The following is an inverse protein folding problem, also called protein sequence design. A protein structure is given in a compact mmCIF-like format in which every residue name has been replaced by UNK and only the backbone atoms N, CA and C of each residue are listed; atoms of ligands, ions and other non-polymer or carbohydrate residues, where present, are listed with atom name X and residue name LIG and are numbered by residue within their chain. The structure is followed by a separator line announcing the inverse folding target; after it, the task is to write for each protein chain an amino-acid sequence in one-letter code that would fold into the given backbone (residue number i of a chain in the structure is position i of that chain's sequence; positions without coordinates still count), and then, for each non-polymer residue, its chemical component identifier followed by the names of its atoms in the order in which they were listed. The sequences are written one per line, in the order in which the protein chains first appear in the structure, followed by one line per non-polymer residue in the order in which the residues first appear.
data_IF_984421490257
#
_entry.id   IF_984421490257
#
_cell.length_a   1.000
_cell.length_b   1.000
_cell.length_c   1.000
_cell.angle_alpha   90.00
_cell.angle_beta   90.00
_cell.angle_gamma   90.00
#
_symmetry.space_group_name_H-M   'P 1'
#
loop_
_entity.id
_entity.type
_entity.pdbx_description
1 polymer ?
#
# COMPACT_ATOMS: atom_id res chain seq x y z
N UNK A 1 26.70 -7.67 -18.40
CA UNK A 1 25.49 -7.06 -18.63
C UNK A 1 25.82 -6.05 -17.52
N UNK A 2 24.61 -5.05 -18.60
CA UNK A 2 24.44 -3.85 -17.88
C UNK A 2 22.91 -3.62 -17.54
N UNK A 3 22.68 -3.09 -16.46
CA UNK A 3 21.59 -2.63 -15.64
C UNK A 3 21.41 -1.48 -16.12
N UNK A 4 19.93 -1.41 -16.73
CA UNK A 4 19.09 0.07 -17.02
C UNK A 4 18.08 0.45 -15.88
N UNK A 5 17.57 1.67 -15.63
CA UNK A 5 16.72 1.64 -14.84
C UNK A 5 15.94 2.70 -16.43
N UNK A 6 14.28 2.16 -16.00
CA UNK A 6 13.66 2.78 -17.29
C UNK A 6 12.46 4.28 -16.80
N UNK A 7 12.87 4.94 -16.97
CA UNK A 7 12.18 6.42 -16.32
C UNK A 7 10.68 6.57 -16.82
N UNK A 8 9.65 7.02 -16.14
CA UNK A 8 8.87 7.97 -17.10
C UNK A 8 9.09 9.45 -17.08
N UNK A 9 8.66 10.26 -17.69
CA UNK A 9 8.26 11.44 -18.00
C UNK A 9 8.33 12.23 -16.44
N UNK A 10 8.51 11.67 -15.00
CA UNK A 10 8.59 12.50 -13.69
C UNK A 10 10.11 11.71 -13.28
N UNK A 11 10.71 10.71 -14.33
CA UNK A 11 11.85 10.31 -13.47
C UNK A 11 11.74 9.24 -12.96
N UNK A 12 10.62 9.19 -12.97
CA UNK A 12 10.85 7.86 -11.70
C UNK A 12 11.02 6.48 -12.00
N UNK A 13 11.56 5.48 -11.61
CA UNK A 13 11.63 4.11 -12.12
C UNK A 13 10.46 3.04 -12.66
N UNK A 14 10.08 3.00 -13.61
CA UNK A 14 9.28 1.98 -13.72
C UNK A 14 9.49 0.81 -14.08
N UNK A 15 10.72 0.76 -14.47
CA UNK A 15 11.28 -0.56 -14.82
C UNK A 15 12.99 -0.83 -14.85
N UNK A 16 13.35 -2.46 -14.77
CA UNK A 16 14.86 -2.15 -14.34
C UNK A 16 15.22 -3.31 -14.89
N UNK A 17 15.82 -3.25 -16.31
CA UNK A 17 16.47 -4.35 -17.56
C UNK A 17 17.66 -4.52 -17.33
N UNK A 18 17.73 -5.53 -17.58
CA UNK A 18 19.46 -6.60 -17.55
C UNK A 18 19.48 -6.82 -19.50
N UNK A 19 20.68 -6.30 -19.73
CA UNK A 19 21.15 -5.86 -21.26
C UNK A 19 22.71 -6.37 -21.13
N UNK A 20 22.64 -7.50 -22.95
CA UNK A 20 23.81 -7.91 -22.75
C UNK A 20 24.66 -6.61 -23.61
N UNK A 21 24.49 -5.76 -24.23
CA UNK A 21 25.17 -4.46 -24.57
C UNK A 21 24.53 -3.12 -24.12
N UNK A 22 25.79 -2.47 -24.33
CA UNK A 22 25.28 -0.50 -23.80
C UNK A 22 24.37 -0.25 -24.31
N UNK A 23 23.58 0.57 -24.19
CA UNK A 23 22.40 1.08 -24.55
C UNK A 23 22.49 3.01 -24.02
N UNK A 24 22.28 3.70 -24.92
CA UNK A 24 22.52 5.22 -25.07
C UNK A 24 20.80 5.29 -25.25
N UNK A 25 20.17 5.98 -24.16
CA UNK A 25 18.72 6.49 -24.47
C UNK A 25 18.22 7.39 -23.45
N UNK A 26 17.45 8.00 -24.08
CA UNK A 26 17.14 9.23 -22.70
C UNK A 26 16.63 8.73 -21.43
N UNK A 27 15.82 7.56 -21.86
CA UNK A 27 15.16 7.04 -20.61
C UNK A 27 15.77 6.44 -20.06
N UNK A 28 16.65 6.12 -20.32
CA UNK A 28 17.22 4.16 -19.67
C UNK A 28 18.50 4.78 -19.29
N UNK A 29 18.93 5.35 -17.87
CA UNK A 29 20.12 5.56 -16.93
C UNK A 29 21.07 4.30 -16.63
N UNK A 30 22.02 3.86 -16.87
CA UNK A 30 22.97 2.98 -16.37
C UNK A 30 22.91 2.94 -14.99
N UNK A 31 22.79 1.95 -14.36
CA UNK A 31 22.60 1.36 -13.11
C UNK A 31 23.89 0.99 -12.80
N UNK A 32 24.80 1.84 -12.05
CA UNK A 32 25.85 0.98 -11.07
C UNK A 32 26.17 0.66 -9.96
N UNK A 33 25.15 0.80 -9.13
CA UNK A 33 24.91 0.30 -7.74
C UNK A 33 23.91 -0.14 -7.84
N UNK A 34 23.67 -1.41 -6.70
CA UNK A 34 22.74 -2.45 -6.58
C UNK A 34 21.37 -1.69 -6.21
N UNK A 35 21.47 -0.96 -5.33
CA UNK A 35 19.94 -0.51 -4.72
C UNK A 35 19.36 0.09 -5.27
N UNK A 36 18.86 0.72 -6.80
CA UNK A 36 17.94 0.81 -7.36
C UNK A 36 16.96 0.12 -7.50
N UNK A 37 15.41 0.50 -7.13
CA UNK A 37 14.32 -0.44 -6.99
C UNK A 37 13.37 0.22 -7.95
N UNK A 38 11.82 -0.36 -8.33
CA UNK A 38 11.02 0.48 -8.84
C UNK A 38 10.65 1.37 -7.43
N UNK A 39 9.78 2.71 -8.24
CA UNK A 39 9.36 3.84 -7.75
C UNK A 39 10.41 5.05 -7.33
N UNK A 40 12.15 4.80 -7.38
CA UNK A 40 12.81 5.42 -7.21
C UNK A 40 12.82 6.67 -7.95
N UNK A 41 12.91 7.73 -7.20
CA UNK A 41 13.28 8.77 -8.43
C UNK A 41 15.02 9.19 -8.30
N UNK A 42 14.48 9.50 -9.85
CA UNK A 42 16.30 9.99 -10.14
C UNK A 42 16.27 11.37 -10.66
N UNK A 43 17.54 11.63 -9.71
CA UNK A 43 17.55 13.13 -9.76
C UNK A 43 18.60 13.25 -11.32
N UNK A 44 18.15 14.30 -12.02
CA UNK A 44 18.86 14.63 -12.91
C UNK A 44 20.21 15.80 -13.13
N UNK A 45 20.11 16.49 -12.08
CA UNK A 45 20.97 17.58 -11.65
C UNK A 45 22.26 16.88 -11.16
N UNK A 46 22.04 16.10 -9.83
CA UNK A 46 22.99 14.75 -9.17
C UNK A 46 23.66 13.57 -9.98
N UNK A 47 22.76 13.17 -10.56
CA UNK A 47 22.74 11.65 -10.91
C UNK A 47 22.36 10.63 -10.15
N UNK A 48 21.42 11.34 -8.84
CA UNK A 48 21.19 10.14 -7.94
C UNK A 48 20.14 9.50 -8.11
N UNK A 49 19.82 8.22 -7.62
CA UNK A 49 18.50 7.60 -7.49
C UNK A 49 18.12 7.83 -5.76
N UNK A 50 16.97 8.40 -5.37
CA UNK A 50 16.03 8.39 -4.20
C UNK A 50 15.20 7.28 -4.36
N UNK A 51 15.32 6.79 -3.62
CA UNK A 51 14.63 5.15 -2.41
C UNK A 51 13.11 6.36 -2.36
N UNK A 52 11.95 5.32 -2.79
CA UNK A 52 10.64 5.33 -2.71
C UNK A 52 10.30 6.31 -1.22
N UNK A 53 9.31 6.59 -0.94
CA UNK A 53 8.78 6.68 0.31
C UNK A 53 7.81 5.58 0.24
N UNK A 54 8.14 4.90 1.03
CA UNK A 54 7.10 3.87 1.74
C UNK A 54 6.50 4.20 2.75
N UNK A 55 4.85 4.54 2.75
CA UNK A 55 4.44 5.26 4.03
C UNK A 55 4.33 3.54 4.95
N UNK A 56 4.19 4.58 6.18
CA UNK A 56 4.28 3.35 7.54
C UNK A 56 2.66 2.52 6.92
N UNK A 57 2.78 1.42 7.32
CA UNK A 57 2.07 0.73 7.36
C UNK A 57 0.56 1.23 8.64
N UNK A 58 -0.34 1.54 8.44
CA UNK A 58 -1.37 1.72 8.86
C UNK A 58 -1.46 0.97 10.13
N UNK A 59 -1.49 1.31 11.23
CA UNK A 59 -1.61 0.69 12.58
C UNK A 59 -3.38 0.30 12.04
N UNK A 60 -3.51 -1.48 12.15
CA UNK A 60 -4.59 -2.10 12.05
C UNK A 60 -4.93 -2.39 13.31
N UNK A 61 -6.48 -1.89 13.49
CA UNK A 61 -6.87 -2.25 14.90
C UNK A 61 -7.68 -3.41 15.37
N UNK A 62 -7.25 -3.93 16.18
CA UNK A 62 -7.91 -5.40 16.44
C UNK A 62 -8.92 -5.90 16.01
N UNK A 63 -9.24 -6.90 15.01
CA UNK A 63 -10.60 -7.52 14.68
C UNK A 63 -10.95 -8.32 16.17
N UNK A 64 -12.40 -8.34 16.40
CA UNK A 64 -12.91 -8.88 17.14
C UNK A 64 -12.32 -9.95 17.36
N UNK A 65 -12.54 -11.16 18.55
CA UNK A 65 -12.25 -12.32 18.44
C UNK A 65 -13.59 -13.12 18.23
N UNK A 66 -13.78 -14.23 17.94
CA UNK A 66 -15.26 -15.12 17.84
C UNK A 66 -15.79 -14.97 19.26
N UNK A 67 -15.19 -15.28 19.87
CA UNK A 67 -15.97 -15.18 21.54
C UNK A 67 -16.68 -13.49 21.72
N UNK A 68 -16.05 -12.43 21.31
CA UNK A 68 -16.36 -11.52 21.56
C UNK A 68 -17.62 -11.19 20.56
N UNK A 69 -17.55 -11.52 19.55
CA UNK A 69 -18.40 -11.72 18.29
C UNK A 69 -19.71 -12.40 18.94
N UNK A 70 -19.65 -13.58 19.28
CA UNK A 70 -20.90 -14.05 19.63
C UNK A 70 -21.37 -13.42 21.00
N UNK A 71 -20.33 -13.08 21.89
CA UNK A 71 -21.16 -12.46 22.87
C UNK A 71 -21.88 -11.35 22.60
N UNK A 72 -21.28 -10.48 21.65
CA UNK A 72 -21.91 -9.32 21.32
C UNK A 72 -23.40 -9.41 20.11
N UNK A 73 -23.09 -11.03 20.12
CA UNK A 73 -24.67 -11.00 19.20
C UNK A 73 -25.68 -11.43 20.18
N UNK A 74 -25.02 -12.30 21.11
CA UNK A 74 -26.14 -12.67 22.22
C UNK A 74 -26.89 -11.75 22.91
N UNK A 75 -25.98 -10.44 22.69
CA UNK A 75 -26.27 -9.13 23.91
C UNK A 75 -27.36 -8.49 22.68
N UNK A 76 -26.95 -8.72 21.44
CA UNK A 76 -27.71 -8.01 21.01
C UNK A 76 -28.94 -8.39 20.73
N UNK A 77 -29.71 -9.88 20.34
CA UNK A 77 -30.17 -10.42 20.21
C UNK A 77 -31.20 -10.60 21.92
N UNK A 78 -30.92 -10.40 23.02
CA UNK A 78 -31.23 -10.52 24.21
C UNK A 78 -32.02 -8.88 24.29
N UNK A 79 -31.24 -7.78 24.06
CA UNK A 79 -31.88 -6.16 23.71
C UNK A 79 -33.01 -6.19 22.40
N UNK A 80 -32.92 -7.05 21.18
CA UNK A 80 -33.86 -6.80 20.41
C UNK A 80 -35.30 -7.57 21.23
N UNK A 81 -35.53 -8.48 21.79
CA UNK A 81 -36.34 -9.28 22.33
C UNK A 81 -36.74 -8.35 23.42
N UNK A 82 -36.07 -7.98 24.79
CA UNK A 82 -36.21 -6.91 25.65
C UNK A 82 -36.97 -5.82 24.95
N UNK A 83 -36.86 -5.05 24.21
CA UNK A 83 -37.56 -4.04 23.21
C UNK A 83 -39.11 -4.41 22.79
N UNK A 84 -38.67 -5.64 22.13
CA UNK A 84 -40.16 -6.56 21.42
C UNK A 84 -41.12 -6.51 22.82
N UNK A 85 -40.72 -7.08 23.61
CA UNK A 85 -41.82 -7.60 25.42
C UNK A 85 -42.16 -6.36 25.53
N UNK A 86 -41.03 -4.77 25.72
CA UNK A 86 -41.62 -3.71 26.04
C UNK A 86 -42.59 -3.21 25.35
N UNK A 87 -42.92 -3.42 23.55
CA UNK A 87 -43.62 -2.54 23.12
C UNK A 87 -43.03 -1.59 22.37
N UNK A 88 -42.14 -1.73 22.26
CA UNK A 88 -40.88 -0.93 22.01
C UNK A 88 -40.63 -0.94 20.27
N UNK A 89 -41.34 -0.78 19.41
CA UNK A 89 -41.11 -1.13 18.01
C UNK A 89 -40.43 0.26 17.48
N UNK A 90 -39.04 -0.11 16.69
CA UNK A 90 -37.98 0.93 16.47
C UNK A 90 -38.81 1.86 16.01
N UNK A 91 -38.78 2.93 16.45
CA UNK A 91 -39.23 4.23 15.88
C UNK A 91 -40.10 5.03 15.10
N UNK A 92 -41.30 5.85 15.31
CA UNK A 92 -41.68 6.76 14.91
C UNK A 92 -41.86 7.87 16.25
N UNK A 93 -41.06 8.86 16.42
CA UNK A 93 -40.71 10.26 16.65
C UNK A 93 -39.28 10.34 17.20
#
# INVERSE_FOLDING_TARGET
MFKYAQLDSNNVVKGISLLSGEIVAEDMILINDMDVVLESIYNTETGEFTAPVIPDPTPVEPTPTVEEMQAQTLINTEYLIAMNEMGIEGGKV
#
